data_IF_393675007684
#
_entry.id   IF_393675007684
#
_cell.length_a   1.000
_cell.length_b   1.000
_cell.length_c   1.000
_cell.angle_alpha   90.00
_cell.angle_beta   90.00
_cell.angle_gamma   90.00
#
_symmetry.space_group_name_H-M   'P 1'
#
loop_
_entity.id
_entity.type
_entity.pdbx_description
1 polymer ?
#
# COMPACT_ATOMS: atom_id res chain seq x y z
N UNK A 1 -17.42 -13.76 3.81
CA UNK A 1 -16.83 -13.05 5.11
C UNK A 1 -17.58 -13.91 6.44
N UNK A 2 -18.83 -14.58 6.36
CA UNK A 2 -19.10 -15.34 7.65
C UNK A 2 -18.08 -16.36 7.64
N UNK A 3 -17.98 -16.96 6.66
CA UNK A 3 -16.86 -18.11 6.88
C UNK A 3 -15.77 -17.88 7.59
N UNK A 4 -15.39 -16.74 6.94
CA UNK A 4 -14.19 -15.97 7.12
C UNK A 4 -14.27 -15.51 9.07
N UNK A 5 -15.60 -15.26 9.31
CA UNK A 5 -15.87 -14.75 10.91
C UNK A 5 -15.94 -16.35 11.41
N UNK A 6 -16.74 -16.90 11.20
CA UNK A 6 -17.21 -18.31 12.29
C UNK A 6 -15.80 -19.23 11.50
N UNK A 7 -14.94 -19.55 10.93
CA UNK A 7 -14.29 -20.47 10.90
C UNK A 7 -12.62 -20.12 11.40
N UNK A 8 -12.45 -18.63 10.76
CA UNK A 8 -10.92 -18.20 10.67
C UNK A 8 -10.72 -17.37 12.25
N UNK A 9 -11.52 -16.50 11.84
CA UNK A 9 -11.21 -15.60 12.95
C UNK A 9 -12.29 -15.48 14.99
N UNK A 10 -13.10 -16.28 14.52
CA UNK A 10 -13.94 -16.08 15.78
C UNK A 10 -14.58 -17.65 15.63
N UNK A 11 -13.73 -18.96 15.39
CA UNK A 11 -14.69 -20.30 15.71
C UNK A 11 -15.35 -20.21 16.81
N UNK A 12 -16.68 -21.03 16.70
CA UNK A 12 -17.19 -20.99 17.77
C UNK A 12 -16.84 -22.63 18.50
N UNK A 13 -16.28 -23.59 18.37
CA UNK A 13 -15.51 -24.61 18.07
C UNK A 13 -14.17 -24.29 18.85
N UNK A 14 -13.76 -23.30 19.10
CA UNK A 14 -12.59 -22.52 20.31
C UNK A 14 -11.43 -22.45 19.39
N UNK A 15 -10.98 -23.09 18.02
CA UNK A 15 -9.37 -22.95 17.73
C UNK A 15 -10.03 -22.49 16.50
N UNK A 16 -8.95 -21.48 15.89
CA UNK A 16 -8.91 -21.60 13.98
C UNK A 16 -8.76 -22.53 13.54
N UNK A 17 -8.66 -23.25 12.48
CA UNK A 17 -7.87 -24.57 11.99
C UNK A 17 -6.58 -24.30 11.16
N UNK A 18 -5.99 -23.04 11.78
CA UNK A 18 -4.53 -22.39 11.32
C UNK A 18 -3.73 -23.58 12.28
N UNK A 19 -2.53 -23.83 11.82
CA UNK A 19 -1.46 -25.05 11.97
C UNK A 19 -0.31 -24.18 11.62
N UNK A 20 0.95 -24.23 12.39
CA UNK A 20 2.44 -24.08 12.14
C UNK A 20 2.45 -22.76 12.83
N UNK A 21 3.67 -22.14 12.58
CA UNK A 21 4.06 -20.91 13.08
C UNK A 21 3.11 -19.80 12.07
N UNK A 22 2.80 -18.84 12.87
CA UNK A 22 1.91 -17.84 12.57
C UNK A 22 0.76 -18.26 12.44
N UNK A 23 0.02 -18.85 13.18
CA UNK A 23 -1.35 -19.38 13.39
C UNK A 23 -2.39 -18.62 13.80
N UNK A 24 -1.78 -17.48 14.71
CA UNK A 24 -2.53 -16.41 15.32
C UNK A 24 -2.99 -15.31 14.45
N UNK A 25 -1.53 -14.96 13.18
CA UNK A 25 -2.13 -13.91 12.12
C UNK A 25 -2.71 -14.12 11.08
N UNK A 26 -1.79 -15.57 10.52
CA UNK A 26 -2.72 -15.90 9.62
C UNK A 26 -4.14 -15.69 8.92
N UNK A 27 -5.70 -16.07 9.84
CA UNK A 27 -6.41 -15.06 10.31
C UNK A 27 -7.15 -14.20 9.19
N UNK A 28 -6.02 -13.32 9.66
CA UNK A 28 -6.07 -11.88 9.78
C UNK A 28 -5.38 -11.52 7.94
N UNK A 29 -4.59 -12.76 7.94
CA UNK A 29 -4.26 -12.28 6.09
C UNK A 29 -5.17 -12.64 5.58
N UNK A 30 -6.10 -13.74 5.68
CA UNK A 30 -7.33 -14.11 5.39
C UNK A 30 -7.97 -13.09 4.89
N UNK A 31 -8.42 -12.25 5.73
CA UNK A 31 -9.36 -11.20 6.03
C UNK A 31 -9.11 -9.98 5.20
N UNK A 32 -7.52 -9.29 5.43
CA UNK A 32 -6.86 -8.31 4.54
C UNK A 32 -7.35 -8.74 3.52
N UNK A 33 -6.43 -10.01 3.09
CA UNK A 33 -6.63 -10.58 1.64
C UNK A 33 -8.40 -10.37 0.46
N UNK A 34 -8.89 -10.51 1.99
CA UNK A 34 -10.79 -10.72 1.15
C UNK A 34 -11.45 -9.49 1.12
N UNK A 35 -10.90 -8.42 2.53
CA UNK A 35 -10.97 -7.18 2.34
C UNK A 35 -10.44 -6.61 0.65
N UNK A 36 -9.40 -6.92 0.40
CA UNK A 36 -9.11 -6.50 -1.34
C UNK A 36 -9.92 -7.04 -2.15
N UNK A 37 -9.81 -8.22 -2.04
CA UNK A 37 -10.53 -9.29 -3.20
C UNK A 37 -11.02 -10.42 -3.34
N UNK A 38 -11.55 -11.20 -4.07
CA UNK A 38 -11.90 -12.68 -3.89
C UNK A 38 -10.90 -13.18 -4.47
N UNK A 39 -10.28 -12.36 -5.76
CA UNK A 39 -9.32 -13.06 -6.32
C UNK A 39 -8.24 -13.33 -5.12
N UNK A 40 -7.60 -12.13 -4.82
CA UNK A 40 -6.91 -11.60 -3.82
C UNK A 40 -6.91 -13.21 -2.37
N UNK A 41 -8.04 -13.32 -1.97
CA UNK A 41 -8.25 -14.34 -1.51
C UNK A 41 -8.16 -15.64 -1.74
N UNK A 42 -8.24 -15.82 -2.89
CA UNK A 42 -8.18 -17.32 -3.33
C UNK A 42 -6.71 -17.25 -3.83
N UNK A 43 -5.88 -16.38 -4.33
CA UNK A 43 -4.22 -16.59 -4.50
C UNK A 43 -3.46 -16.89 -2.68
N UNK A 44 -4.33 -16.18 -1.62
CA UNK A 44 -3.63 -16.46 -0.88
C UNK A 44 -3.89 -18.07 0.11
N UNK A 45 -5.27 -18.46 -0.20
CA UNK A 45 -5.17 -19.38 -0.17
C UNK A 45 -4.56 -20.85 -0.74
N UNK A 46 -4.41 -20.62 -1.77
CA UNK A 46 -3.97 -21.46 -3.14
C UNK A 46 -2.10 -21.93 -2.70
N UNK A 47 -1.69 -20.12 -2.01
CA UNK A 47 -0.39 -20.61 -1.90
C UNK A 47 -0.43 -20.75 -0.13
N UNK A 48 -1.34 -20.80 0.57
CA UNK A 48 -0.75 -21.41 1.68
C UNK A 48 -1.30 -23.34 1.77
N UNK A 49 -2.01 -23.71 1.15
CA UNK A 49 -2.06 -25.31 0.65
C UNK A 49 -0.86 -25.29 0.34
N UNK A 50 0.03 -24.70 -0.96
CA UNK A 50 1.32 -24.76 -1.54
C UNK A 50 2.22 -25.30 -0.08
N UNK A 51 2.20 -24.30 0.68
CA UNK A 51 3.24 -24.22 1.80
C UNK A 51 2.49 -25.75 2.78
N UNK A 52 1.39 -26.01 3.22
CA UNK A 52 1.23 -27.06 3.73
C UNK A 52 1.87 -28.19 3.03
N UNK A 53 1.69 -28.34 1.74
CA UNK A 53 1.85 -29.39 0.73
C UNK A 53 3.47 -29.86 0.95
N UNK A 54 4.06 -28.45 1.27
CA UNK A 54 5.43 -28.79 1.17
C UNK A 54 6.13 -29.26 2.43
N UNK A 55 5.37 -28.84 3.37
CA UNK A 55 5.63 -29.40 4.73
C UNK A 55 5.07 -30.87 5.22
N UNK A 56 4.58 -31.53 4.46
CA UNK A 56 3.69 -32.61 4.63
C UNK A 56 5.00 -33.68 4.81
N UNK A 57 5.23 -34.63 5.51
CA UNK A 57 5.94 -36.07 5.13
C UNK A 57 5.56 -36.60 3.78
N UNK A 58 7.11 -36.87 3.39
CA UNK A 58 7.24 -37.53 2.29
C UNK A 58 6.29 -38.99 2.25
N UNK A 59 6.29 -39.83 3.49
CA UNK A 59 5.74 -41.01 3.48
C UNK A 59 4.33 -41.20 3.64
N UNK A 60 3.97 -39.98 4.76
CA UNK A 60 2.98 -39.90 5.97
C UNK A 60 2.10 -39.08 5.40
N UNK A 61 2.06 -37.91 4.24
CA UNK A 61 1.71 -36.99 4.12
C UNK A 61 1.52 -35.73 5.01
N UNK A 62 0.17 -34.91 4.63
CA UNK A 62 -0.73 -34.28 6.23
C UNK A 62 -0.82 -35.12 7.08
N UNK A 63 -0.34 -33.81 8.35
CA UNK A 63 -1.08 -34.96 9.69
C UNK A 63 -2.44 -33.95 9.67
N UNK A 64 -3.11 -34.94 10.87
CA UNK A 64 -4.43 -34.62 10.88
C UNK A 64 -5.02 -33.66 11.41
N UNK A 65 -4.20 -32.68 11.92
CA UNK A 65 -4.66 -30.92 12.15
C UNK A 65 -4.32 -30.39 10.75
N UNK A 66 -3.38 -30.49 9.49
CA UNK A 66 -2.95 -29.72 8.28
C UNK A 66 -3.95 -30.40 7.38
N UNK A 67 -4.58 -31.84 7.94
CA UNK A 67 -5.72 -31.97 6.79
C UNK A 67 -6.98 -31.05 7.00
N UNK A 68 -7.07 -30.80 8.34
CA UNK A 68 -7.86 -30.21 9.18
C UNK A 68 -8.03 -28.79 7.79
N UNK A 69 -7.03 -28.24 8.46
CA UNK A 69 -6.28 -26.72 7.62
C UNK A 69 -6.65 -26.79 5.94
N UNK A 70 -6.51 -27.98 5.65
CA UNK A 70 -5.91 -28.18 3.81
C UNK A 70 -7.86 -28.30 3.48
N UNK A 71 -8.57 -29.14 4.37
CA UNK A 71 -10.03 -28.79 4.08
C UNK A 71 -10.93 -27.83 4.57
N UNK A 72 -10.31 -27.17 5.33
CA UNK A 72 -11.03 -25.91 5.52
C UNK A 72 -10.82 -24.34 4.32
N UNK A 73 -9.55 -24.74 4.16
CA UNK A 73 -8.68 -23.94 3.20
C UNK A 73 -9.53 -24.06 1.89
N UNK A 74 -9.52 -25.41 1.40
CA UNK A 74 -10.32 -26.20 -0.25
C UNK A 74 -12.13 -25.47 0.35
N UNK A 75 -12.83 -25.52 1.15
CA UNK A 75 -14.02 -25.00 1.02
C UNK A 75 -13.71 -23.22 1.18
N UNK A 76 -12.71 -22.38 1.47
CA UNK A 76 -12.93 -20.89 1.34
C UNK A 76 -12.27 -20.99 0.41
N UNK A 77 -11.82 -21.65 -0.74
CA UNK A 77 -11.28 -21.89 -2.26
C UNK A 77 -12.95 -21.62 -3.25
N UNK A 78 -13.45 -22.66 -2.87
CA UNK A 78 -14.56 -23.18 -3.40
C UNK A 78 -15.68 -21.88 -3.41
N UNK A 79 -15.75 -21.19 -2.59
CA UNK A 79 -16.58 -19.86 -1.84
C UNK A 79 -15.61 -18.30 -2.44
N UNK A 80 -14.60 -18.63 -3.15
CA UNK A 80 -14.06 -17.67 -3.53
C UNK A 80 -14.37 -17.82 -5.24
N UNK A 81 -13.89 -19.16 -5.75
CA UNK A 81 -14.48 -19.10 -7.34
C UNK A 81 -16.11 -19.18 -7.44
N UNK A 82 -16.76 -19.17 -6.35
CA UNK A 82 -18.24 -19.14 -7.13
C UNK A 82 -18.65 -17.40 -6.83
N UNK A 83 -18.28 -16.76 -6.60
CA UNK A 83 -17.79 -15.21 -7.20
C UNK A 83 -17.88 -14.77 -8.36
N UNK A 84 -18.83 -14.64 -8.60
CA UNK A 84 -18.93 -13.69 -10.08
C UNK A 84 -18.73 -12.46 -10.03
N UNK A 85 -17.84 -12.05 -11.27
CA UNK A 85 -17.00 -10.32 -10.73
C UNK A 85 -18.10 -9.45 -10.99
N UNK A 86 -19.51 -9.37 -11.47
CA UNK A 86 -20.37 -7.93 -11.24
C UNK A 86 -21.25 -8.23 -10.36
N UNK A 87 -20.98 -9.73 -9.54
CA UNK A 87 -21.83 -9.10 -7.90
C UNK A 87 -20.90 -8.68 -7.01
N UNK A 88 -19.55 -8.00 -7.55
CA UNK A 88 -18.46 -7.64 -6.21
C UNK A 88 -18.74 -6.42 -6.26
N UNK A 89 -19.57 -6.12 -5.11
CA UNK A 89 -20.17 -4.93 -4.36
C UNK A 89 -18.59 -3.37 -4.88
N UNK A 90 -18.04 -4.49 -4.27
CA UNK A 90 -16.51 -3.29 -4.52
C UNK A 90 -16.39 -2.88 -5.77
N UNK A 91 -16.14 -3.88 -6.97
CA UNK A 91 -16.12 -3.19 -8.26
C UNK A 91 -17.13 -2.40 -9.34
N UNK A 92 -18.23 -2.55 -8.49
CA UNK A 92 -19.60 -2.14 -9.30
C UNK A 92 -18.86 -0.90 -8.36
N UNK A 93 -19.15 -0.41 -7.21
CA UNK A 93 -18.62 0.99 -6.75
C UNK A 93 -17.47 1.90 -7.41
N UNK A 94 -16.57 0.94 -7.36
CA UNK A 94 -15.35 1.13 -7.56
C UNK A 94 -15.03 1.87 -9.41
N UNK A 95 -15.76 1.23 -10.35
CA UNK A 95 -16.33 1.20 -11.82
C UNK A 95 -17.15 2.80 -11.70
N UNK A 96 -18.31 3.24 -10.88
CA UNK A 96 -19.21 4.25 -10.67
C UNK A 96 -18.34 5.18 -9.89
N UNK A 97 -17.29 4.95 -9.15
CA UNK A 97 -15.98 6.53 -8.74
C UNK A 97 -15.59 6.34 -10.14
N UNK A 98 -14.77 5.87 -10.56
CA UNK A 98 -14.24 5.93 -12.21
C UNK A 98 -14.93 6.74 -13.26
N UNK A 99 -16.58 6.65 -13.61
CA UNK A 99 -16.91 7.27 -14.15
C UNK A 99 -17.42 8.45 -13.77
N UNK A 100 -17.41 8.53 -12.56
CA UNK A 100 -17.45 10.30 -11.84
C UNK A 100 -16.78 11.14 -11.82
N UNK A 101 -15.31 10.73 -11.63
CA UNK A 101 -14.10 11.05 -12.07
C UNK A 101 -13.94 11.65 -13.33
N UNK A 102 -14.61 11.07 -14.09
CA UNK A 102 -15.01 11.28 -15.78
C UNK A 102 -13.57 10.44 -16.47
N UNK A 103 -13.11 9.33 -15.69
CA UNK A 103 -11.81 8.18 -17.18
C UNK A 103 -13.38 7.80 -18.17
N UNK A 104 -12.27 7.97 -19.86
CA UNK A 104 -12.79 7.56 -20.42
C UNK A 104 -11.97 7.49 -21.63
N UNK A 105 -12.54 6.77 -23.02
CA UNK A 105 -11.29 6.85 -23.65
C UNK A 105 -10.69 7.70 -24.46
N UNK A 106 -11.32 8.87 -24.12
CA UNK A 106 -11.12 10.84 -24.86
C UNK A 106 -10.84 11.22 -23.88
N UNK A 107 -10.88 10.47 -22.47
CA UNK A 107 -10.57 11.57 -21.47
C UNK A 107 -9.46 12.26 -21.08
N UNK A 108 -9.07 13.42 -20.55
CA UNK A 108 -7.88 13.58 -20.12
C UNK A 108 -7.08 13.17 -18.89
N UNK A 109 -8.41 12.91 -17.94
CA UNK A 109 -8.51 12.35 -16.45
C UNK A 109 -7.66 10.64 -16.47
N UNK A 110 -6.48 11.07 -15.47
CA UNK A 110 -5.77 9.95 -15.42
C UNK A 110 -6.26 9.76 -13.66
N UNK A 111 -6.06 8.26 -13.44
CA UNK A 111 -6.66 7.39 -12.02
C UNK A 111 -5.46 7.12 -11.45
N UNK A 112 -4.63 6.88 -10.97
CA UNK A 112 -3.76 6.12 -10.03
C UNK A 112 -4.59 5.01 -9.20
N UNK A 113 -4.49 3.86 -8.86
CA UNK A 113 -4.98 2.87 -8.57
C UNK A 113 -3.99 2.52 -7.55
N UNK A 114 -4.10 2.00 -6.64
CA UNK A 114 -2.95 1.26 -5.09
C UNK A 114 -4.15 -0.02 -4.87
N UNK A 115 -3.32 -0.99 -5.10
CA UNK A 115 -3.41 -2.17 -4.31
C UNK A 115 -2.18 -3.03 -3.96
N UNK A 116 -2.05 -3.57 -2.84
CA UNK A 116 -0.88 -4.35 -1.79
C UNK A 116 -0.88 -5.58 -2.64
N UNK A 117 -2.66 -6.12 -3.01
CA UNK A 117 -2.77 -7.38 -3.41
C UNK A 117 -2.20 -7.71 -5.26
N UNK A 118 -1.21 -8.20 -5.84
CA UNK A 118 -0.79 -8.31 -7.19
C UNK A 118 -2.00 -9.20 -7.75
N UNK A 119 -2.83 -10.37 -7.23
CA UNK A 119 -4.02 -10.76 -7.92
C UNK A 119 -4.89 -9.56 -8.11
N UNK A 120 -4.99 -8.97 -6.80
CA UNK A 120 -6.24 -7.85 -7.13
C UNK A 120 -5.71 -6.74 -8.33
N UNK A 121 -5.14 -6.30 -8.59
CA UNK A 121 -4.36 -5.44 -9.69
C UNK A 121 -4.29 -6.08 -10.79
N UNK A 122 -4.06 -7.80 -11.11
CA UNK A 122 -3.51 -8.53 -12.37
C UNK A 122 -5.62 -8.53 -12.69
N UNK A 123 -6.26 -8.61 -11.56
CA UNK A 123 -8.02 -9.12 -11.68
C UNK A 123 -8.65 -7.79 -12.48
N UNK A 124 -8.30 -6.77 -11.75
CA UNK A 124 -8.53 -5.04 -12.47
C UNK A 124 -8.33 -4.81 -13.88
N UNK A 125 -6.99 -5.31 -14.02
CA UNK A 125 -6.40 -5.17 -15.08
C UNK A 125 -7.43 -5.83 -16.41
N UNK A 126 -7.74 -7.30 -15.90
CA UNK A 126 -8.30 -7.88 -16.93
C UNK A 126 -10.35 -6.94 -17.50
N UNK A 127 -10.96 -6.78 -16.05
CA UNK A 127 -12.34 -6.53 -16.18
C UNK A 127 -12.49 -5.40 -15.85
N UNK A 128 -11.73 -4.23 -15.89
CA UNK A 128 -12.11 -2.97 -16.02
C UNK A 128 -12.21 -2.42 -17.52
N UNK A 129 -11.07 -3.04 -18.83
CA UNK A 129 -11.51 -2.39 -19.98
C UNK A 129 -13.18 -2.80 -20.73
N UNK A 130 -13.26 -4.08 -20.23
CA UNK A 130 -14.84 -3.78 -20.64
C UNK A 130 -15.74 -3.01 -19.78
N UNK A 131 -15.76 -2.60 -18.57
CA UNK A 131 -16.93 -2.15 -17.58
C UNK A 131 -16.69 -0.35 -18.09
N UNK A 132 -15.13 -0.06 -17.97
CA UNK A 132 -15.55 0.97 -19.05
C UNK A 132 -15.35 1.65 -20.31
N UNK A 133 -15.68 0.86 -20.99
CA UNK A 133 -14.89 0.82 -23.00
C UNK A 133 -13.74 1.17 -22.93
N UNK A 134 -12.85 0.86 -22.44
CA UNK A 134 -11.39 0.98 -22.74
C UNK A 134 -10.99 0.11 -23.26
N UNK A 135 -9.73 0.44 -23.99
CA UNK A 135 -8.64 -0.27 -24.75
C UNK A 135 -7.30 -0.86 -23.70
N UNK A 136 -7.46 -2.08 -23.08
CA UNK A 136 -6.16 -2.83 -21.65
C UNK A 136 -4.94 -2.13 -22.85
N UNK A 137 -4.44 -2.55 -23.76
CA UNK A 137 -3.20 -1.96 -23.62
C UNK A 137 -3.09 -0.62 -24.68
N UNK A 138 -3.88 0.17 -24.49
CA UNK A 138 -3.83 1.37 -24.96
C UNK A 138 -4.17 2.40 -23.74
N UNK A 139 -4.93 2.16 -22.51
CA UNK A 139 -5.52 2.94 -21.79
C UNK A 139 -5.36 2.31 -19.90
N UNK A 140 -4.86 1.22 -20.06
CA UNK A 140 -3.99 0.80 -18.58
C UNK A 140 -2.94 0.14 -18.58
N UNK A 141 -2.40 0.53 -17.61
CA UNK A 141 -1.05 -0.52 -17.44
C UNK A 141 -1.00 -0.53 -15.80
N UNK A 142 -0.36 -1.71 -15.68
CA UNK A 142 -0.11 -2.49 -14.03
C UNK A 142 1.50 -1.98 -13.58
N UNK A 143 1.24 -1.85 -12.59
CA UNK A 143 2.96 -1.41 -12.01
C UNK A 143 3.15 -1.75 -10.73
N UNK A 144 4.47 -3.27 -10.66
CA UNK A 144 4.30 -4.17 -9.46
C UNK A 144 5.69 -5.12 -9.71
N UNK A 145 6.12 -5.10 -8.03
CA UNK A 145 7.34 -5.72 -7.93
C UNK A 145 7.67 -7.13 -9.27
N UNK A 146 7.00 -7.49 -9.68
CA UNK A 146 7.10 -8.78 -10.35
C UNK A 146 7.67 -7.96 -11.65
N UNK A 147 7.89 -6.65 -12.23
CA UNK A 147 8.27 -6.37 -13.29
C UNK A 147 9.88 -6.00 -13.29
N UNK A 148 10.97 -6.23 -14.41
CA UNK A 148 11.58 -5.64 -14.00
C UNK A 148 11.85 -4.23 -14.73
N UNK A 149 13.15 -4.08 -13.93
CA UNK A 149 12.99 -2.67 -13.59
C UNK A 149 12.91 -1.76 -14.76
N UNK A 150 13.64 -1.93 -15.74
CA UNK A 150 13.75 -0.93 -17.50
C UNK A 150 11.97 -1.04 -17.55
N UNK A 151 11.02 -2.47 -17.29
CA UNK A 151 9.80 -2.39 -17.91
C UNK A 151 8.85 -1.19 -16.82
N UNK A 152 9.51 -1.06 -15.77
CA UNK A 152 8.60 -0.44 -14.45
C UNK A 152 9.01 1.32 -14.84
N UNK A 153 9.90 0.91 -15.20
CA UNK A 153 10.19 2.71 -16.23
C UNK A 153 9.82 2.91 -17.15
N UNK A 154 10.27 2.20 -18.08
CA UNK A 154 8.50 2.45 -19.22
C UNK A 154 7.68 2.67 -19.16
N UNK A 155 6.94 2.31 -17.72
CA UNK A 155 5.55 2.85 -17.43
C UNK A 155 5.54 3.75 -16.71
N UNK A 156 6.37 3.99 -16.18
CA UNK A 156 6.26 5.41 -15.56
C UNK A 156 6.84 6.52 -16.93
N UNK A 157 7.65 6.51 -17.34
CA UNK A 157 7.85 7.18 -18.55
C UNK A 157 6.21 7.25 -19.48
N UNK A 158 5.86 6.11 -19.66
CA UNK A 158 4.74 6.29 -20.75
C UNK A 158 3.31 7.27 -19.96
N UNK A 159 3.57 7.25 -18.42
CA UNK A 159 1.84 7.69 -17.57
C UNK A 159 2.78 8.78 -17.85
N UNK A 160 3.70 9.34 -17.52
CA UNK A 160 4.23 11.05 -17.40
C UNK A 160 4.12 11.80 -18.73
N UNK A 161 3.51 10.91 -19.47
CA UNK A 161 3.75 11.77 -21.25
C UNK A 161 2.24 12.41 -21.09
N UNK A 162 2.52 13.66 -21.30
CA UNK A 162 1.16 14.32 -21.93
C UNK A 162 -0.12 13.62 -22.72
N UNK A 163 0.39 13.38 -24.04
CA UNK A 163 -0.28 12.77 -25.27
C UNK A 163 -0.05 11.57 -25.05
N UNK A 164 0.27 10.70 -23.13
CA UNK A 164 -0.03 9.17 -23.37
C UNK A 164 -1.58 8.89 -23.34
N UNK A 165 -1.78 7.68 -23.91
CA UNK A 165 -3.09 7.30 -24.28
C UNK A 165 -3.41 6.75 -22.62
N UNK A 166 -2.69 6.31 -21.32
CA UNK A 166 -2.52 5.64 -20.75
C UNK A 166 -4.07 6.59 -19.43
N UNK A 167 -5.13 5.51 -18.94
CA UNK A 167 -5.78 6.56 -18.31
C UNK A 167 -6.06 6.13 -16.99
N UNK A 168 -5.61 4.68 -16.95
CA UNK A 168 -5.39 3.70 -15.48
C UNK A 168 -4.08 3.61 -15.29
N UNK A 169 -3.45 3.86 -14.43
CA UNK A 169 -2.18 3.08 -13.94
C UNK A 169 -2.61 2.45 -11.97
N UNK A 170 -2.54 0.91 -12.34
CA UNK A 170 -2.80 0.12 -11.78
C UNK A 170 -1.57 0.06 -10.94
N UNK A 171 -1.40 0.12 -9.45
CA UNK A 171 0.46 -0.41 -8.98
C UNK A 171 0.01 -0.67 -7.44
N UNK A 172 1.29 -1.56 -7.21
CA UNK A 172 1.87 -1.41 -5.59
C UNK A 172 2.38 -0.80 -5.03
N UNK A 173 2.89 -1.18 -4.05
CA UNK A 173 3.70 -0.02 -3.25
C UNK A 173 5.01 -0.26 -3.53
N UNK A 174 5.82 -1.43 -3.58
CA UNK A 174 6.85 -1.72 -4.14
C UNK A 174 7.54 -0.88 -5.11
N UNK A 175 6.54 -0.85 -6.39
CA UNK A 175 6.84 -0.36 -7.33
C UNK A 175 6.75 0.96 -7.65
N UNK A 176 6.23 1.58 -6.87
CA UNK A 176 5.87 3.27 -6.57
C UNK A 176 6.70 4.45 -5.96
N UNK A 177 7.47 3.29 -4.65
CA UNK A 177 8.41 3.97 -4.53
C UNK A 177 9.68 5.05 -5.30
N UNK A 178 9.45 6.50 -4.65
CA UNK A 178 10.52 6.96 -5.43
C UNK A 178 9.90 7.79 -6.35
N UNK A 179 8.48 7.79 -6.79
CA UNK A 179 7.91 7.70 -8.29
C UNK A 179 7.45 9.28 -8.05
N UNK A 180 6.97 9.91 -9.59
CA UNK A 180 6.52 11.20 -9.35
C UNK A 180 5.78 10.87 -10.74
N UNK A 181 4.27 11.25 -10.04
CA UNK A 181 2.54 11.06 -10.52
C UNK A 181 2.16 12.51 -10.91
N UNK A 182 1.97 12.92 -9.77
CA UNK A 182 1.68 14.55 -9.64
C UNK A 182 1.45 15.47 -10.92
N UNK A 183 2.66 15.02 -11.74
CA UNK A 183 2.34 15.89 -13.04
C UNK A 183 1.21 15.98 -14.05
N UNK A 184 0.62 14.76 -14.53
CA UNK A 184 -0.41 14.37 -15.63
C UNK A 184 -1.53 13.57 -14.57
N UNK A 185 -1.58 13.45 -12.80
CA UNK A 185 -2.51 12.74 -12.35
C UNK A 185 -2.46 13.52 -11.26
N UNK A 186 -3.96 13.77 -10.92
CA UNK A 186 -4.28 14.24 -9.42
C UNK A 186 -5.88 13.65 -8.84
N UNK A 187 -5.68 12.24 -9.53
CA UNK A 187 -7.05 11.56 -8.95
C UNK A 187 -6.18 9.86 -8.37
N UNK A 188 -6.48 9.37 -7.19
CA UNK A 188 -5.63 8.21 -6.38
C UNK A 188 -6.76 7.55 -5.76
N UNK A 189 -7.13 6.57 -6.34
CA UNK A 189 -7.85 5.61 -5.73
C UNK A 189 -7.20 4.36 -4.79
N UNK A 190 -7.00 4.20 -3.47
CA UNK A 190 -6.84 3.16 -2.63
C UNK A 190 -8.10 1.89 -2.80
N UNK A 191 -7.61 0.89 -3.63
CA UNK A 191 -8.88 0.03 -3.85
C UNK A 191 -8.78 -0.75 -3.08
N UNK A 192 -7.77 -1.40 -2.26
CA UNK A 192 -7.05 -1.35 -0.99
C UNK A 192 -6.50 -1.26 -0.11
N UNK A 193 -6.44 -0.44 1.49
CA UNK A 193 -5.83 0.48 2.36
C UNK A 193 -4.61 -1.21 2.81
N UNK A 194 -3.62 -0.17 3.06
CA UNK A 194 -2.78 -0.50 3.64
C UNK A 194 -2.73 -0.37 5.64
N UNK A 195 -2.42 -1.60 6.60
CA UNK A 195 -2.88 -1.00 7.42
C UNK A 195 -1.35 -0.64 8.36
N UNK A 196 -0.19 0.59 7.55
CA UNK A 196 0.31 1.43 7.99
C UNK A 196 0.12 2.59 7.71
N UNK A 197 0.17 3.82 7.87
CA UNK A 197 -0.30 5.30 7.67
C UNK A 197 1.09 5.78 6.88
N UNK A 198 2.18 5.07 7.57
CA UNK A 198 3.47 5.47 6.70
C UNK A 198 3.26 5.23 5.13
N UNK A 199 3.00 3.81 4.80
CA UNK A 199 2.44 3.50 3.64
C UNK A 199 1.54 4.30 2.83
N UNK A 200 0.58 4.49 3.65
CA UNK A 200 -0.71 5.27 3.00
C UNK A 200 -0.19 6.79 3.01
N UNK A 201 0.45 7.20 3.52
CA UNK A 201 1.24 8.38 2.97
C UNK A 201 1.81 8.67 1.89
N UNK A 202 3.13 7.21 1.67
CA UNK A 202 3.88 7.30 0.86
C UNK A 202 3.07 7.45 -0.64
N UNK A 203 1.88 6.43 -0.52
CA UNK A 203 1.27 6.67 -1.27
C UNK A 203 0.48 7.65 -1.84
N UNK A 204 0.12 8.72 -1.14
CA UNK A 204 -0.27 9.72 -0.89
C UNK A 204 0.76 11.00 -1.87
N UNK A 205 1.73 10.95 -1.12
CA UNK A 205 2.69 11.41 -1.53
C UNK A 205 3.31 11.41 -3.38
N UNK A 206 2.63 10.38 -3.93
CA UNK A 206 2.60 10.09 -5.33
C UNK A 206 2.01 11.01 -6.25
N UNK A 207 1.05 11.85 -5.63
CA UNK A 207 0.62 13.13 -6.72
C UNK A 207 0.08 14.03 -5.55
N UNK A 208 0.21 14.16 -4.26
CA UNK A 208 0.17 14.85 -3.58
C UNK A 208 1.74 15.50 -2.94
N UNK A 209 1.55 16.79 -3.93
CA UNK A 209 3.42 17.69 -3.76
C UNK A 209 2.99 18.70 -4.18
N UNK A 210 3.91 19.34 -3.23
CA UNK A 210 4.09 20.83 -3.17
C UNK A 210 4.25 21.73 -4.66
N UNK A 211 3.64 22.43 -4.85
CA UNK A 211 3.69 23.37 -6.20
C UNK A 211 2.85 22.97 -7.75
N UNK A 212 1.84 21.77 -6.89
CA UNK A 212 0.91 21.49 -8.14
C UNK A 212 -0.13 22.34 -8.38
N UNK A 213 -0.66 22.34 -9.63
CA UNK A 213 -1.96 23.45 -10.14
C UNK A 213 -3.56 23.21 -10.04
N UNK A 214 -3.42 21.37 -9.50
CA UNK A 214 -4.40 20.91 -9.25
C UNK A 214 -4.65 20.49 -8.14
N UNK A 215 -5.72 20.40 -6.99
CA UNK A 215 -5.67 19.94 -5.97
C UNK A 215 -5.25 18.49 -5.93
N UNK A 216 -5.03 17.60 -5.60
CA UNK A 216 -5.44 15.95 -5.25
C UNK A 216 -6.44 15.49 -4.86
N UNK A 217 -7.08 14.89 -5.71
CA UNK A 217 -8.34 14.00 -5.22
C UNK A 217 -8.25 12.81 -4.95
N UNK A 218 -8.09 12.40 -2.94
CA UNK A 218 -7.55 10.86 -2.54
C UNK A 218 -9.14 10.04 -2.00
N UNK A 219 -9.17 8.88 -2.88
CA UNK A 219 -10.35 8.22 -2.24
C UNK A 219 -9.67 6.65 -2.06
N UNK A 220 -10.88 6.08 -0.52
CA UNK A 220 -10.21 4.88 -0.38
C UNK A 220 -11.45 4.11 -0.16
N UNK A 221 -11.38 3.11 -1.14
CA UNK A 221 -12.38 2.05 -1.12
C UNK A 221 -12.35 1.06 -0.04
N UNK A 222 -13.96 1.05 0.91
CA UNK A 222 -14.06 0.55 2.13
C UNK A 222 -14.66 -0.85 2.34
N UNK A 223 -14.83 -1.72 2.16
CA UNK A 223 -16.31 -2.99 2.06
C UNK A 223 -16.19 -3.14 3.51
N UNK A 224 -17.73 -2.78 3.46
CA UNK A 224 -18.81 -3.32 4.97
C UNK A 224 -19.21 -4.89 4.96
N UNK A 225 -18.83 -5.66 5.85
CA UNK A 225 -19.34 -6.91 6.05
C UNK A 225 -20.33 -7.34 6.54
N UNK A 226 -21.60 -7.93 6.14
CA UNK A 226 -22.54 -7.71 6.97
C UNK A 226 -21.92 -8.81 8.09
N UNK A 227 -21.18 -9.02 8.45
CA UNK A 227 -21.47 -9.84 10.08
C UNK A 227 -20.69 -8.79 11.49
N UNK A 228 -21.56 -8.94 12.40
CA UNK A 228 -21.47 -8.03 13.58
C UNK A 228 -20.03 -7.93 14.23
N UNK A 229 -19.60 -8.98 14.31
CA UNK A 229 -17.89 -8.84 14.50
C UNK A 229 -16.65 -8.00 13.74
N UNK A 230 -16.98 -8.27 12.25
CA UNK A 230 -16.28 -7.47 11.45
C UNK A 230 -16.17 -6.22 11.58
N UNK A 231 -17.71 -5.86 11.15
CA UNK A 231 -18.40 -4.47 11.39
C UNK A 231 -17.08 -3.55 12.39
N UNK A 232 -17.03 -4.02 12.98
CA UNK A 232 -16.12 -3.18 14.80
C UNK A 232 -14.30 -3.48 13.94
N UNK A 233 -14.01 -4.47 14.11
CA UNK A 233 -12.82 -4.39 13.36
C UNK A 233 -12.59 -3.29 12.39
N UNK A 234 -13.78 -3.37 11.46
CA UNK A 234 -13.37 -2.36 10.15
C UNK A 234 -13.54 -1.00 10.11
N UNK A 235 -14.23 -0.78 11.67
CA UNK A 235 -13.96 0.98 12.09
C UNK A 235 -12.27 0.91 12.56
N UNK A 236 -10.99 0.32 12.81
CA UNK A 236 -9.92 0.69 12.80
C UNK A 236 -9.23 0.99 11.70
N UNK A 237 -10.04 0.77 10.61
CA UNK A 237 -9.45 0.52 8.91
C UNK A 237 -10.27 2.32 8.62
N UNK A 238 -11.35 2.57 9.08
CA UNK A 238 -12.10 3.74 8.96
C UNK A 238 -10.95 5.06 9.45
N UNK A 239 -10.78 4.57 10.57
CA UNK A 239 -10.05 5.26 11.75
C UNK A 239 -8.56 6.01 11.15
N UNK A 240 -7.94 4.33 10.81
CA UNK A 240 -6.75 5.09 10.50
C UNK A 240 -6.69 6.06 8.99
N UNK A 241 -7.92 6.15 7.77
CA UNK A 241 -8.06 7.37 6.94
C UNK A 241 -7.94 8.52 7.82
N UNK A 242 -9.54 8.39 8.67
CA UNK A 242 -9.81 10.17 9.28
C UNK A 242 -8.23 10.55 9.91
N UNK A 243 -7.62 9.49 10.75
CA UNK A 243 -6.55 10.33 11.25
C UNK A 243 -4.99 10.19 10.46
N UNK A 244 -4.97 9.81 9.11
CA UNK A 244 -3.84 9.86 8.00
C UNK A 244 -4.17 11.52 7.71
N UNK A 245 -5.29 12.21 7.49
CA UNK A 245 -5.89 13.27 7.03
C UNK A 245 -5.73 14.48 8.25
N UNK A 246 -6.14 13.42 8.87
CA UNK A 246 -5.38 14.97 10.21
C UNK A 246 -4.10 15.28 10.48
N UNK A 247 -3.72 13.93 10.63
CA UNK A 247 -2.02 13.99 10.56
C UNK A 247 -1.47 15.10 9.92
N UNK A 248 -1.27 14.41 8.20
CA UNK A 248 -1.14 14.88 7.48
C UNK A 248 -1.19 16.87 7.46
N UNK A 249 -2.78 17.17 7.86
CA UNK A 249 -2.66 18.76 7.64
C UNK A 249 -1.92 19.20 9.30
N UNK A 250 -1.68 18.34 10.13
CA UNK A 250 -1.61 18.95 11.05
C UNK A 250 0.11 19.23 11.83
N UNK A 251 0.79 17.85 10.56
CA UNK A 251 2.23 17.69 11.18
C UNK A 251 3.11 17.33 10.03
N UNK A 252 2.45 17.02 8.72
CA UNK A 252 3.09 16.63 7.82
C UNK A 252 3.60 15.53 7.60
N UNK A 253 3.69 14.91 8.75
CA UNK A 253 4.17 13.60 8.32
C UNK A 253 3.69 12.20 9.50
N UNK A 254 2.55 11.15 8.88
CA UNK A 254 1.80 10.41 9.70
C UNK A 254 2.57 9.28 10.24
N UNK A 255 3.59 9.06 10.04
CA UNK A 255 4.59 8.32 10.77
C UNK A 255 4.83 8.02 11.79
N UNK A 256 4.32 9.45 12.54
CA UNK A 256 4.71 10.34 14.04
C UNK A 256 3.56 9.28 14.58
N UNK A 257 2.37 8.85 14.43
CA UNK A 257 1.13 8.58 14.84
C UNK A 257 1.83 7.45 16.04
N UNK A 258 2.32 6.73 15.35
CA UNK A 258 2.74 5.20 15.84
C UNK A 258 4.23 4.89 16.57
N UNK A 259 5.12 6.26 16.02
CA UNK A 259 6.14 6.13 16.78
C UNK A 259 7.44 4.91 16.11
N UNK A 260 6.76 4.05 15.25
CA UNK A 260 7.59 2.68 14.49
C UNK A 260 8.30 2.92 13.48
N UNK A 261 8.35 3.95 13.02
CA UNK A 261 8.82 3.79 11.87
C UNK A 261 9.09 3.14 10.56
N UNK A 262 8.36 1.67 10.43
CA UNK A 262 8.42 0.71 10.38
C UNK A 262 7.11 0.15 9.54
N UNK A 263 6.42 0.14 8.02
CA UNK A 263 5.21 -0.14 7.73
C UNK A 263 4.99 -1.49 8.09
N UNK A 264 6.14 -2.12 8.50
CA UNK A 264 5.75 -4.05 8.82
C UNK A 264 5.30 -3.87 10.48
N UNK A 265 6.56 -3.11 11.22
CA UNK A 265 5.92 -2.89 12.62
C UNK A 265 4.30 -2.57 12.90
N UNK A 266 3.81 -1.40 11.82
CA UNK A 266 2.33 -0.64 12.14
C UNK A 266 1.52 -1.71 12.08
N UNK A 267 1.27 -2.09 10.52
CA UNK A 267 0.46 -3.51 10.36
C UNK A 267 0.51 -4.91 11.18
N UNK A 268 2.09 -5.19 12.02
CA UNK A 268 1.52 -6.03 13.20
C UNK A 268 1.33 -5.91 14.30
N UNK A 269 1.20 -4.60 15.10
CA UNK A 269 0.84 -4.15 15.84
C UNK A 269 -1.25 -3.58 15.32
N UNK A 270 -1.56 -3.29 14.14
CA UNK A 270 -2.93 -3.39 14.00
C UNK A 270 -3.33 -4.61 14.29
N UNK A 271 -2.94 -5.93 13.33
CA UNK A 271 -3.20 -7.34 13.67
C UNK A 271 -3.34 -7.60 14.54
N UNK A 272 -1.84 -7.52 15.60
CA UNK A 272 -2.27 -7.83 17.11
C UNK A 272 -2.97 -7.28 17.87
N UNK A 273 -4.06 -6.09 17.77
CA UNK A 273 -4.75 -5.46 18.43
C UNK A 273 -6.17 -5.41 18.00
N UNK A 274 -6.48 -5.91 16.26
CA UNK A 274 -7.65 -6.51 15.86
C UNK A 274 -7.87 -8.31 17.02
N UNK A 275 -6.44 -8.52 16.79
CA UNK A 275 -6.65 -10.10 17.13
C UNK A 275 -7.14 -9.89 18.90
N UNK A 276 -6.29 -9.17 19.87
CA UNK A 276 -6.81 -8.74 20.91
C UNK A 276 -8.05 -8.21 21.41
N UNK A 277 -8.64 -7.76 20.11
CA UNK A 277 -10.26 -7.56 20.56
C UNK A 277 -9.95 -5.95 20.99
N UNK A 278 -8.94 -5.04 20.89
CA UNK A 278 -9.03 -3.68 21.54
C UNK A 278 -9.87 -3.07 20.06
N UNK A 279 -10.56 -1.64 21.50
CA UNK A 279 -11.29 -0.69 20.19
C UNK A 279 -10.13 -0.16 19.58
N UNK A 280 -10.55 0.62 18.00
CA UNK A 280 -10.21 1.11 17.09
C UNK A 280 -9.23 2.37 18.12
N UNK A 281 -9.64 2.97 19.25
CA UNK A 281 -9.26 3.95 19.72
C UNK A 281 -7.89 3.95 20.34
N UNK A 282 -7.59 2.62 20.88
CA UNK A 282 -6.13 1.99 21.20
C UNK A 282 -5.66 1.88 19.90
N UNK A 283 -5.92 0.73 18.90
CA UNK A 283 -5.57 0.27 17.79
C UNK A 283 -4.85 1.48 16.94
N UNK A 284 -5.82 2.87 16.60
CA UNK A 284 -4.86 4.19 16.40
C UNK A 284 -5.41 5.38 17.12
N UNK A 285 -4.44 5.34 17.60
CA UNK A 285 -4.62 6.90 19.16
C UNK A 285 -4.83 7.93 18.66
N UNK A 286 -5.48 8.57 18.94
CA UNK A 286 -6.03 10.18 18.93
C UNK A 286 -4.54 11.24 18.60
N UNK A 287 -3.54 11.12 19.11
CA UNK A 287 -2.49 11.87 19.81
C UNK A 287 -0.74 10.79 19.35
N UNK A 288 -0.17 11.18 18.73
CA UNK A 288 0.80 10.61 18.98
C UNK A 288 1.56 9.93 19.84
N UNK A 289 2.17 8.99 19.66
CA UNK A 289 2.31 7.65 21.24
C UNK A 289 3.64 8.68 22.03
N UNK A 290 4.47 9.48 21.44
CA UNK A 290 5.20 9.95 22.15
C UNK A 290 5.37 11.70 22.19
N UNK A 291 5.07 12.13 23.12
CA UNK A 291 4.92 14.12 22.71
C UNK A 291 6.23 14.37 22.59
N UNK A 292 7.55 13.94 23.19
CA UNK A 292 9.02 14.05 22.83
C UNK A 292 9.22 13.64 21.48
N UNK A 293 8.61 13.07 20.54
CA UNK A 293 8.96 12.82 19.21
C UNK A 293 8.72 13.65 18.17
N UNK A 294 8.43 14.53 18.61
CA UNK A 294 8.11 15.97 17.80
C UNK A 294 8.37 17.08 18.44
N UNK A 295 9.42 17.84 18.68
CA UNK A 295 9.76 19.17 18.63
C UNK A 295 9.24 19.94 17.34
N UNK A 296 8.16 20.23 17.85
CA UNK A 296 7.55 21.35 16.67
C UNK A 296 8.38 22.91 16.21
N UNK A 297 8.89 23.36 17.62
CA UNK A 297 9.82 24.02 17.94
C UNK A 297 10.96 23.99 16.61
N UNK A 298 11.84 22.65 16.29
CA UNK A 298 12.78 22.30 15.65
C UNK A 298 13.10 22.38 14.30
N UNK A 299 11.29 21.68 13.97
CA UNK A 299 11.10 21.99 12.19
C UNK A 299 10.54 23.41 11.97
N UNK A 300 10.17 23.96 12.96
CA UNK A 300 10.16 25.80 12.70
C UNK A 300 11.34 26.65 12.76
N UNK A 301 12.19 25.88 13.17
CA UNK A 301 13.37 26.48 14.02
C UNK A 301 14.88 26.00 12.86
N UNK A 302 14.39 24.76 12.31
CA UNK A 302 15.58 24.24 11.79
C UNK A 302 16.60 23.51 12.29
N UNK A 303 16.41 23.06 13.59
CA UNK A 303 17.34 22.77 14.28
C UNK A 303 16.79 21.30 14.66
N UNK A 304 16.90 20.79 13.91
CA UNK A 304 16.86 18.71 14.64
C UNK A 304 18.33 18.76 15.54
N UNK A 305 17.81 18.91 17.53
CA UNK A 305 18.95 18.32 17.75
C UNK A 305 19.30 16.73 17.59
N UNK A 306 20.32 16.05 17.11
CA UNK A 306 21.66 16.25 17.66
C UNK A 306 21.73 15.51 19.26
N UNK A 307 21.57 14.56 18.88
CA UNK A 307 22.42 13.35 19.48
C UNK A 307 23.92 13.91 19.28
N UNK A 308 24.79 14.64 20.56
CA UNK A 308 26.06 14.50 20.14
C UNK A 308 26.92 13.65 19.71
N UNK A 309 26.55 13.91 18.32
CA UNK A 309 27.31 12.66 17.75
C UNK A 309 28.76 12.89 16.90
N UNK A 310 29.98 12.72 18.15
CA UNK A 310 31.30 12.84 17.78
C UNK A 310 31.41 13.44 16.45
N UNK A 311 31.54 14.67 15.79
CA UNK A 311 31.71 14.92 14.30
C UNK A 311 32.97 15.02 14.23
N UNK A 312 33.72 14.02 13.20
CA UNK A 312 34.99 13.80 12.71
C UNK A 312 34.47 14.15 11.71
N UNK A 313 35.53 15.67 11.66
CA UNK A 313 35.50 16.39 10.09
C UNK A 313 36.41 15.46 8.91
N UNK A 314 35.37 14.65 7.94
CA UNK A 314 36.05 13.80 7.01
C UNK A 314 37.60 14.99 6.47
N UNK A 315 38.88 14.27 6.73
CA UNK A 315 39.77 14.47 5.98
C UNK A 315 39.67 15.47 4.69
N UNK A 316 39.62 16.38 4.86
CA UNK A 316 39.60 17.39 3.59
C UNK A 316 40.69 17.89 2.12
N UNK A 317 40.52 16.99 1.28
CA UNK A 317 41.68 17.22 0.22
C UNK A 317 42.24 18.54 -0.28
N UNK A 318 41.62 19.53 0.11
CA UNK A 318 41.84 20.85 -0.40
C UNK A 318 42.10 21.73 1.30
N UNK A 319 42.59 23.10 1.36
CA UNK A 319 42.90 23.42 2.20
C UNK A 319 41.64 24.88 2.64
N UNK A 320 40.67 24.73 2.21
CA UNK A 320 39.50 25.97 1.94
C UNK A 320 38.77 25.49 0.72
N UNK A 321 37.65 26.03 0.91
CA UNK A 321 36.62 25.88 -0.34
C UNK A 321 36.79 27.03 -1.81
N UNK A 322 37.68 27.83 -1.23
CA UNK A 322 38.38 28.63 -2.52
C UNK A 322 39.26 27.76 -3.47
N UNK A 323 40.32 27.07 -2.61
CA UNK A 323 41.55 25.98 -3.10
C UNK A 323 40.59 25.38 -3.74
N UNK A 324 39.28 24.20 -3.72
CA UNK A 324 39.01 23.70 -4.46
C UNK A 324 37.94 23.98 -5.65
N UNK A 325 37.31 25.47 -5.36
CA UNK A 325 36.62 25.96 -6.43
C UNK A 325 38.23 26.12 -7.73
N UNK A 326 38.91 26.94 -6.94
CA UNK A 326 40.17 27.17 -7.85
C UNK A 326 40.51 26.18 -8.87
N UNK A 327 40.68 25.03 -8.32
CA UNK A 327 41.37 23.39 -9.13
C UNK A 327 40.52 23.17 -9.71
N UNK A 328 39.06 23.36 -9.18
CA UNK A 328 37.94 22.77 -10.31
C UNK A 328 37.65 23.85 -11.76
N UNK A 329 38.08 24.50 -11.79
CA UNK A 329 38.14 25.62 -12.40
C UNK A 329 39.07 25.20 -13.52
N UNK A 330 40.46 25.69 -12.93
CA UNK A 330 41.81 24.83 -13.91
C UNK A 330 41.28 23.67 -14.61
N UNK A 331 40.99 22.26 -13.72
CA UNK A 331 40.64 21.62 -14.79
C UNK A 331 39.45 21.59 -15.39
N UNK A 332 38.31 22.22 -15.16
CA UNK A 332 37.50 22.32 -16.35
C UNK A 332 37.69 23.12 -17.52
N UNK A 333 38.52 24.35 -17.14
CA UNK A 333 39.00 25.21 -18.50
C UNK A 333 40.21 25.30 -18.39
N UNK A 334 41.32 25.17 -19.98
CA UNK A 334 42.46 25.55 -20.12
C UNK A 334 43.18 26.81 -20.23
N UNK A 335 42.28 27.89 -20.09
CA UNK A 335 42.70 29.23 -19.38
C UNK A 335 41.17 29.77 -18.95
N UNK A 336 41.33 29.29 -17.13
CA UNK A 336 40.05 30.33 -16.57
C UNK A 336 39.69 31.70 -16.87
N UNK A 337 40.83 32.52 -16.97
CA UNK A 337 40.52 33.92 -17.22
C UNK A 337 40.15 33.97 -17.98
N UNK A 338 40.20 33.65 -19.34
CA UNK A 338 40.30 33.93 -20.71
C UNK A 338 38.50 32.96 -20.75
N UNK A 339 37.79 32.68 -20.42
CA UNK A 339 36.99 31.30 -20.75
C UNK A 339 35.71 31.73 -19.79
N UNK A 340 35.75 32.66 -18.70
CA UNK A 340 34.88 32.85 -17.72
C UNK A 340 34.71 34.78 -18.22
#
# INVERSE_FOLDING_TARGET
>A
FNELANTWLYPTSGKSPVTGKGRSLFPWTLLKAALSSHKALAETVEQRRKTLASQADPEAGLNPKQQTEDEALVALGELCDGIQDGEASKLNRFVEQLKEIGVGPRSKTRVVVFSERIATLDWLHQVLPDLLGLNAEKHLRVLHGRLSDIRQMDVIEEFGLERSGVKLLLTGDMASEGINLHRECHHLIHFDLSWSLITVEQRNGRIDRYGQTEAPDIRALLVAPDHPKLTGDLRVLARLIEREHYVHEAFGDAGVLFDLHSPDLEEDQIMKGLRDGLGAELIVPDEPANEDSFNLLALIAGTTGVDDVELHEPPTLFGSQHDFVEEALRVAFTDPDREL
#
